data_IF_147656729004
#
_entry.id   IF_147656729004
#
_cell.length_a   1.000
_cell.length_b   1.000
_cell.length_c   1.000
_cell.angle_alpha   90.00
_cell.angle_beta   90.00
_cell.angle_gamma   90.00
#
_symmetry.space_group_name_H-M   'P 1'
#
loop_
_entity.id
_entity.type
_entity.pdbx_description
1 polymer ?
#
# COMPACT_ATOMS: atom_id res chain seq x y z
N UNK A 1 -14.86 -15.15 4.91
CA UNK A 1 -14.08 -15.57 5.94
C UNK A 1 -12.68 -15.22 5.95
N UNK A 2 -11.94 -15.86 5.05
CA UNK A 2 -10.32 -15.03 5.17
C UNK A 2 -9.94 -13.92 5.55
N UNK A 3 -10.22 -12.51 5.21
CA UNK A 3 -9.88 -11.81 5.50
C UNK A 3 -9.97 -11.25 6.78
N UNK A 4 -11.30 -11.77 7.60
CA UNK A 4 -11.59 -11.34 9.09
C UNK A 4 -10.17 -12.30 9.65
N UNK A 5 -9.81 -13.11 9.35
CA UNK A 5 -9.01 -13.77 10.22
C UNK A 5 -7.23 -13.19 9.39
N UNK A 6 -6.99 -12.61 8.24
CA UNK A 6 -5.99 -11.97 8.13
C UNK A 6 -5.89 -10.77 9.12
N UNK A 7 -7.10 -9.76 8.75
CA UNK A 7 -7.21 -8.96 9.65
C UNK A 7 -6.92 -9.14 11.07
N UNK A 8 -7.23 -10.01 12.22
CA UNK A 8 -7.13 -10.67 13.18
C UNK A 8 -5.26 -10.81 13.57
N UNK A 9 -5.01 -11.48 12.81
CA UNK A 9 -3.47 -12.10 12.36
C UNK A 9 -3.00 -10.67 12.66
N UNK A 10 -3.22 -9.82 11.95
CA UNK A 10 -2.02 -8.70 11.52
C UNK A 10 -2.19 -7.68 13.11
N UNK A 11 -3.55 -7.57 13.01
CA UNK A 11 -3.97 -6.04 14.21
C UNK A 11 -4.14 -6.71 15.89
N UNK A 12 -3.94 -8.13 15.98
CA UNK A 12 -4.39 -8.80 17.76
C UNK A 12 -3.56 -9.74 18.18
N UNK A 13 -2.81 -10.67 16.74
CA UNK A 13 -1.88 -11.52 17.27
C UNK A 13 0.17 -11.24 16.47
N UNK A 14 0.18 -10.22 15.84
CA UNK A 14 1.27 -9.98 15.33
C UNK A 14 1.96 -9.25 15.98
N UNK A 15 1.14 -7.63 17.02
CA UNK A 15 1.55 -6.75 17.48
C UNK A 15 2.19 -7.66 19.18
N UNK A 16 1.30 -8.79 19.76
CA UNK A 16 1.90 -9.87 20.71
C UNK A 16 2.86 -10.66 20.72
N UNK A 17 3.07 -11.09 19.35
CA UNK A 17 4.27 -11.70 18.83
C UNK A 17 5.94 -10.77 18.79
N UNK A 18 5.06 -10.09 18.08
CA UNK A 18 6.30 -8.65 18.30
C UNK A 18 7.01 -8.21 19.60
N UNK A 19 5.92 -8.32 20.44
CA UNK A 19 6.41 -7.50 22.03
C UNK A 19 7.15 -8.62 22.47
N UNK A 20 6.89 -9.62 22.58
CA UNK A 20 7.46 -10.75 23.00
C UNK A 20 8.70 -11.12 22.70
N UNK A 21 9.06 -10.45 21.43
CA UNK A 21 10.46 -10.45 20.45
C UNK A 21 11.37 -9.50 20.83
N UNK A 22 10.62 -8.74 20.56
CA UNK A 22 11.24 -6.98 20.99
C UNK A 22 10.86 -6.04 21.70
N UNK A 23 10.77 -6.39 23.20
CA UNK A 23 10.35 -5.79 24.27
C UNK A 23 10.33 -4.57 24.06
N UNK A 24 11.87 -3.89 23.57
CA UNK A 24 12.89 -2.79 23.98
C UNK A 24 12.37 -2.30 22.05
N UNK A 25 12.34 -0.56 22.10
CA UNK A 25 12.56 -0.01 20.71
C UNK A 25 10.82 0.50 20.58
N UNK A 26 11.03 0.91 19.23
CA UNK A 26 10.01 1.92 18.53
C UNK A 26 8.32 0.60 18.22
N UNK A 27 7.49 0.96 18.70
CA UNK A 27 6.57 0.26 18.34
C UNK A 27 6.07 0.12 16.67
N UNK A 28 5.96 -1.08 15.86
CA UNK A 28 5.78 -1.33 14.59
C UNK A 28 4.38 -0.51 14.55
N UNK A 29 4.42 0.07 13.23
CA UNK A 29 2.90 0.73 12.72
C UNK A 29 1.96 -0.75 11.98
N UNK A 30 1.25 -1.35 12.72
CA UNK A 30 0.96 -2.65 12.22
C UNK A 30 -0.50 -2.06 11.55
N UNK A 31 -0.94 -0.75 11.35
CA UNK A 31 -2.09 -0.55 10.29
C UNK A 31 -1.47 -0.43 9.04
N UNK A 32 -0.14 0.54 9.19
CA UNK A 32 0.51 0.84 8.13
C UNK A 32 0.38 -0.84 6.81
N UNK A 33 0.95 -1.48 7.65
CA UNK A 33 1.08 -2.98 7.61
C UNK A 33 0.07 -4.08 6.99
N UNK A 34 -1.19 -3.35 7.87
CA UNK A 34 -2.43 -4.02 7.31
C UNK A 34 -3.11 -3.23 6.04
N UNK A 35 -2.88 -2.02 6.16
CA UNK A 35 -3.31 -1.31 4.73
C UNK A 35 -2.48 -1.78 3.45
N UNK A 36 -1.59 -1.79 3.66
CA UNK A 36 -0.25 -2.47 2.85
C UNK A 36 -1.18 -3.73 1.86
N UNK A 37 -0.91 -4.94 2.85
CA UNK A 37 -1.16 -6.19 2.68
C UNK A 37 -2.87 -6.32 2.11
N UNK A 38 -4.13 -5.22 2.43
CA UNK A 38 -5.12 -5.11 2.18
C UNK A 38 -4.93 -4.83 0.39
N UNK A 39 -3.93 -3.52 0.32
CA UNK A 39 -4.58 -2.84 -0.92
C UNK A 39 -3.48 -3.84 -1.75
N UNK A 40 -2.34 -4.51 -1.47
CA UNK A 40 -1.58 -5.56 -2.05
C UNK A 40 -2.71 -6.69 -2.53
N UNK A 41 -3.61 -7.41 -1.85
CA UNK A 41 -4.92 -8.05 -2.34
C UNK A 41 -5.91 -7.58 -3.00
N UNK A 42 -5.99 -6.78 -2.96
CA UNK A 42 -7.28 -5.97 -3.52
C UNK A 42 -6.80 -5.76 -5.26
N UNK A 43 -5.32 -5.31 -5.08
CA UNK A 43 -5.10 -5.18 -6.62
C UNK A 43 -4.35 -6.46 -6.97
N UNK A 44 -3.68 -7.24 -6.47
CA UNK A 44 -2.77 -8.25 -7.28
C UNK A 44 -1.60 -7.93 -7.44
N UNK A 45 -1.46 -6.81 -6.57
CA UNK A 45 0.25 -5.98 -7.32
C UNK A 45 0.83 -6.83 -6.46
N UNK A 46 2.49 -6.78 -6.35
CA UNK A 46 3.44 -7.44 -5.48
C UNK A 46 4.36 -5.91 -5.26
N UNK A 47 4.76 -6.14 -4.19
CA UNK A 47 5.65 -5.45 -3.15
C UNK A 47 5.78 -4.36 -3.19
N UNK A 48 6.27 -3.26 -4.33
CA UNK A 48 6.73 -2.05 -4.54
C UNK A 48 5.68 -1.11 -5.06
N UNK A 49 4.57 -1.53 -5.75
CA UNK A 49 3.55 -0.94 -6.29
C UNK A 49 2.85 -0.62 -5.61
N UNK A 50 2.01 -1.86 -4.38
CA UNK A 50 0.69 -0.96 -3.70
C UNK A 50 1.21 0.30 -2.93
N UNK A 51 2.44 0.27 -2.66
CA UNK A 51 3.56 1.50 -1.92
C UNK A 51 3.53 2.77 -2.90
N UNK A 52 3.60 2.54 -4.42
CA UNK A 52 3.38 3.93 -5.26
C UNK A 52 2.43 4.91 -5.51
N UNK A 53 1.50 4.00 -4.98
CA UNK A 53 0.13 4.25 -5.59
C UNK A 53 -0.24 5.94 -4.90
N UNK A 54 -0.53 7.32 -5.86
CA UNK A 54 -0.26 8.29 -5.87
C UNK A 54 -2.19 9.00 -4.94
N UNK A 55 -2.08 10.32 -4.70
CA UNK A 55 -3.11 10.67 -4.57
C UNK A 55 -4.35 10.75 -5.80
N UNK A 56 -3.60 10.98 -6.97
CA UNK A 56 -3.80 11.00 -8.37
C UNK A 56 -4.29 9.62 -9.32
N UNK A 57 -3.31 8.67 -8.80
CA UNK A 57 -4.17 7.19 -9.00
C UNK A 57 -4.97 6.90 -8.56
N UNK A 58 -5.98 7.16 -7.73
CA UNK A 58 -7.58 6.80 -7.18
C UNK A 58 -8.16 7.45 -7.63
N UNK A 59 -9.44 6.91 -7.98
CA UNK A 59 -10.64 7.46 -8.56
C UNK A 59 -12.19 6.48 -7.20
N UNK A 60 -13.25 7.03 -7.68
CA UNK A 60 -14.41 6.67 -7.34
C UNK A 60 -15.45 7.21 -7.66
N UNK A 61 -16.19 6.26 -7.94
CA UNK A 61 -17.28 5.92 -9.23
C UNK A 61 -18.61 5.45 -8.58
N UNK A 62 -19.48 6.10 -8.41
CA UNK A 62 -20.71 6.13 -8.31
C UNK A 62 -21.31 4.99 -9.00
N UNK A 63 -22.07 3.45 -8.69
CA UNK A 63 -22.22 2.58 -9.73
C UNK A 63 -23.83 2.29 -8.91
N UNK A 64 -25.06 2.50 -10.05
CA UNK A 64 -26.38 1.81 -10.23
C UNK A 64 -26.10 0.84 -9.56
N UNK A 65 -27.48 0.01 -8.97
CA UNK A 65 -27.26 -1.38 -8.59
C UNK A 65 -28.74 -1.56 -9.10
N UNK A 66 -29.12 -2.70 -9.31
CA UNK A 66 -30.06 -3.14 -9.88
C UNK A 66 -31.53 -2.42 -9.40
N UNK A 67 -31.34 -2.11 -8.06
CA UNK A 67 -32.76 -2.15 -6.98
C UNK A 67 -32.43 -0.62 -6.96
N UNK A 68 -32.11 -0.03 -8.02
CA UNK A 68 -31.51 1.26 -7.55
C UNK A 68 -30.57 2.11 -6.75
N UNK A 69 -30.10 1.14 -5.85
CA UNK A 69 -29.45 1.93 -4.82
C UNK A 69 -28.08 2.33 -5.27
N UNK A 70 -27.00 3.34 -5.24
CA UNK A 70 -25.78 3.88 -5.35
C UNK A 70 -25.11 3.07 -4.56
N UNK A 71 -23.75 2.33 -5.33
CA UNK A 71 -22.67 1.88 -4.45
C UNK A 71 -21.58 2.80 -4.85
N UNK A 72 -20.40 2.72 -4.17
CA UNK A 72 -19.46 3.53 -4.18
C UNK A 72 -17.92 2.24 -4.66
N UNK A 73 -17.78 2.70 -6.26
CA UNK A 73 -16.41 1.26 -6.26
C UNK A 73 -14.97 2.43 -6.04
N UNK A 74 -13.99 1.64 -6.22
CA UNK A 74 -12.67 2.38 -6.66
C UNK A 74 -11.80 1.86 -7.37
N UNK A 75 -11.29 2.67 -8.54
CA UNK A 75 -10.21 2.32 -9.27
C UNK A 75 -9.12 2.60 -9.05
N UNK A 76 -7.68 2.27 -8.81
CA UNK A 76 -6.80 2.14 -8.79
C UNK A 76 -5.92 2.19 -10.27
N UNK A 77 -4.93 3.51 -10.74
CA UNK A 77 -4.08 3.27 -11.57
C UNK A 77 -2.81 2.42 -11.31
N UNK A 78 -2.44 1.28 -11.62
CA UNK A 78 -1.48 0.95 -11.27
C UNK A 78 -0.15 1.23 -12.42
N UNK A 79 0.36 1.77 -12.45
CA UNK A 79 1.44 2.69 -12.93
C UNK A 79 3.43 2.79 -12.78
N UNK A 80 3.14 2.77 -11.35
CA UNK A 80 4.50 3.05 -10.60
C UNK A 80 5.15 2.08 -9.43
N UNK A 81 6.56 2.33 -9.00
CA UNK A 81 7.01 1.46 -8.33
C UNK A 81 7.75 2.21 -7.64
N UNK A 82 8.05 1.74 -6.05
CA UNK A 82 8.76 2.70 -5.04
C UNK A 82 10.55 1.91 -5.45
N UNK A 83 11.75 2.94 -5.68
CA UNK A 83 12.85 1.42 -5.82
C UNK A 83 13.62 2.85 -5.08
N UNK A 84 14.63 1.82 -4.06
CA UNK A 84 15.57 2.78 -3.78
C UNK A 84 16.97 2.40 -4.59
N UNK A 85 17.55 3.50 -4.68
CA UNK A 85 19.14 3.21 -4.84
C UNK A 85 19.90 3.86 -4.31
N UNK A 86 21.66 3.52 -4.02
CA UNK A 86 22.44 4.14 -3.13
C UNK A 86 22.26 5.68 -3.68
N UNK A 87 22.57 6.03 -5.05
CA UNK A 87 23.21 7.38 -5.40
C UNK A 87 21.77 8.59 -5.18
N UNK A 88 20.09 7.97 -5.44
CA UNK A 88 19.26 8.39 -5.30
C UNK A 88 18.40 8.55 -4.26
N UNK A 89 18.71 7.82 -3.34
CA UNK A 89 17.77 6.94 -2.03
C UNK A 89 16.40 6.85 -2.64
N UNK A 90 15.41 6.86 -1.95
CA UNK A 90 14.06 6.17 -2.19
C UNK A 90 13.32 7.44 -3.20
N UNK A 91 13.05 6.90 -4.26
CA UNK A 91 12.05 7.59 -5.01
C UNK A 91 10.72 6.94 -6.11
N UNK A 92 9.74 7.32 -6.42
CA UNK A 92 8.89 6.32 -7.31
C UNK A 92 9.33 6.69 -8.83
N UNK A 93 9.59 5.52 -9.00
CA UNK A 93 9.83 4.95 -10.29
C UNK A 93 8.52 4.75 -10.95
N UNK A 94 7.89 5.68 -12.17
CA UNK A 94 6.79 5.25 -13.29
C UNK A 94 7.63 3.62 -13.93
N UNK A 95 6.61 2.76 -13.66
CA UNK A 95 6.99 1.97 -14.26
C UNK A 95 7.68 1.36 -15.13
N UNK A 96 8.92 0.16 -15.35
CA UNK A 96 9.76 -0.20 -16.32
C UNK A 96 8.84 -1.14 -16.83
N UNK A 97 7.98 -1.35 -16.31
CA UNK A 97 7.15 -2.16 -17.07
C UNK A 97 6.24 -2.26 -18.18
N UNK A 98 6.17 -2.60 -19.60
CA UNK A 98 5.67 -2.21 -20.97
C UNK A 98 4.20 -1.86 -20.52
N UNK A 99 4.44 -0.80 -21.97
CA UNK A 99 3.14 0.15 -21.35
C UNK A 99 1.64 -0.67 -21.54
N UNK A 100 1.61 -1.84 -21.87
CA UNK A 100 0.62 -2.64 -21.79
C UNK A 100 0.02 -3.61 -20.42
N UNK A 101 0.89 -3.09 -19.70
CA UNK A 101 0.80 -3.51 -18.11
C UNK A 101 0.40 -2.77 -17.21
N UNK A 102 0.83 -1.36 -17.76
CA UNK A 102 -0.33 -0.15 -16.64
C UNK A 102 -1.41 -0.19 -16.87
N UNK A 103 -2.48 -0.36 -16.33
CA UNK A 103 -4.01 -0.52 -16.25
C UNK A 103 -4.91 0.32 -14.75
N UNK A 104 -5.96 0.57 -15.15
CA UNK A 104 -7.18 0.65 -14.35
C UNK A 104 -7.61 -0.62 -13.21
N UNK A 105 -7.23 -0.90 -12.31
CA UNK A 105 -7.84 -1.54 -11.35
C UNK A 105 -9.04 -1.56 -10.80
N UNK A 106 -9.90 -2.71 -11.10
CA UNK A 106 -10.94 -1.98 -10.01
C UNK A 106 -10.85 -2.79 -8.82
N UNK A 107 -11.06 -2.26 -7.83
CA UNK A 107 -10.87 -2.87 -6.05
C UNK A 107 -11.93 -3.38 -5.40
N UNK A 108 -11.82 -4.84 -4.71
CA UNK A 108 -12.70 -5.30 -3.97
C UNK A 108 -13.09 -4.16 -2.89
N UNK A 109 -14.16 -4.63 -2.36
CA UNK A 109 -14.58 -3.04 -0.85
C UNK A 109 -13.90 -3.39 0.05
N UNK A 110 -13.13 -4.16 0.47
CA UNK A 110 -11.84 -3.98 1.28
C UNK A 110 -10.77 -3.28 1.42
N UNK A 111 -10.26 -3.27 0.04
CA UNK A 111 -9.34 -2.27 -0.59
C UNK A 111 -9.79 -0.98 -0.71
N UNK A 112 -10.99 -0.66 -1.72
CA UNK A 112 -12.01 0.21 -1.46
C UNK A 112 -12.08 1.58 0.05
N UNK A 113 -12.28 0.57 0.76
CA UNK A 113 -12.01 1.22 2.23
C UNK A 113 -11.03 1.57 2.55
N UNK A 114 -9.77 0.82 2.83
CA UNK A 114 -8.40 1.38 3.09
C UNK A 114 -8.01 2.75 2.15
N UNK A 115 -8.45 2.53 0.63
CA UNK A 115 -7.99 3.68 -0.08
C UNK A 115 -8.84 4.91 0.23
N UNK A 116 -10.18 4.84 0.47
CA UNK A 116 -10.68 6.11 0.92
C UNK A 116 -10.10 6.56 2.18
N UNK A 117 -9.89 6.00 3.09
CA UNK A 117 -9.30 6.30 4.57
C UNK A 117 -7.94 6.84 4.00
N UNK A 118 -7.10 6.26 3.36
CA UNK A 118 -5.70 7.05 2.91
C UNK A 118 -5.73 8.48 2.22
N UNK A 119 -6.83 8.37 1.15
CA UNK A 119 -7.16 9.90 0.72
C UNK A 119 -7.70 10.37 0.83
N UNK A 120 -8.91 10.19 2.35
CA UNK A 120 -9.18 11.49 3.37
C UNK A 120 -7.89 11.90 4.10
N UNK A 121 -7.09 11.03 4.94
CA UNK A 121 -5.65 11.39 5.52
C UNK A 121 -4.58 12.06 5.07
N UNK A 122 -4.78 12.46 3.32
CA UNK A 122 -3.68 12.68 3.05
C UNK A 122 -3.73 14.27 2.93
N UNK A 123 -2.28 14.73 3.17
CA UNK A 123 -2.06 15.93 3.03
C UNK A 123 -1.02 16.05 2.47
N UNK A 124 -1.04 16.66 0.97
CA UNK A 124 -0.15 17.52 -0.04
C UNK A 124 0.95 18.18 0.66
N UNK A 125 2.64 17.49 0.41
CA UNK A 125 3.83 18.16 1.49
C UNK A 125 5.01 17.95 -0.21
N UNK A 126 4.96 18.76 -0.98
CA UNK A 126 6.39 18.35 -2.32
C UNK A 126 7.40 18.40 -1.21
N UNK A 127 7.97 18.72 -0.16
CA UNK A 127 9.23 18.71 0.34
C UNK A 127 9.15 17.27 0.92
N UNK A 128 8.39 17.01 1.28
CA UNK A 128 8.65 15.60 1.88
C UNK A 128 7.89 14.38 1.62
N UNK A 129 7.25 14.28 0.10
CA UNK A 129 6.66 13.17 -0.38
C UNK A 129 6.12 14.33 -2.32
N UNK A 130 7.49 14.45 -2.48
CA UNK A 130 7.49 15.04 -4.06
C UNK A 130 6.65 14.55 -4.86
N UNK A 131 6.48 12.64 -4.73
CA UNK A 131 5.79 11.91 -5.83
C UNK A 131 4.29 11.65 -5.34
N UNK A 132 4.00 12.69 -4.33
CA UNK A 132 2.73 12.78 -3.78
C UNK A 132 1.68 11.30 -3.24
N UNK A 133 2.38 10.76 -3.08
CA UNK A 133 1.99 9.19 -2.66
C UNK A 133 1.36 8.72 -1.64
N UNK A 134 0.54 8.33 -1.31
CA UNK A 134 -0.69 7.67 0.10
C UNK A 134 0.11 7.07 0.86
N UNK A 135 0.90 5.88 0.40
CA UNK A 135 1.92 5.10 1.42
C UNK A 135 3.05 6.48 2.07
N UNK A 136 2.43 6.80 3.49
CA UNK A 136 3.37 7.61 4.15
C UNK A 136 3.98 6.80 5.41
N UNK A 137 5.26 7.26 6.10
CA UNK A 137 5.65 7.26 7.46
C UNK A 137 4.88 8.26 7.98
N UNK A 138 5.19 8.59 9.69
CA UNK A 138 4.25 8.83 10.39
C UNK A 138 4.87 10.77 10.11
N UNK A 139 6.19 10.73 9.53
CA UNK A 139 6.69 11.87 9.11
C UNK A 139 6.42 12.36 8.15
N UNK A 140 5.30 12.36 6.90
CA UNK A 140 4.86 12.64 5.73
C UNK A 140 5.88 12.07 4.23
N UNK A 141 6.83 11.04 4.64
CA UNK A 141 7.61 10.69 3.90
C UNK A 141 7.28 9.26 3.32
N UNK A 142 7.71 9.33 1.82
CA UNK A 142 7.35 7.86 1.46
C UNK A 142 7.72 6.69 1.77
N UNK A 143 7.04 5.68 2.30
CA UNK A 143 7.24 4.68 2.29
C UNK A 143 8.43 3.94 2.00
N UNK A 144 9.44 2.92 2.34
CA UNK A 144 9.93 1.96 2.04
C UNK A 144 9.31 0.60 1.97
N UNK A 145 9.64 -0.25 0.57
CA UNK A 145 9.38 -1.48 0.73
C UNK A 145 10.39 -2.40 1.79
N UNK A 146 11.75 -1.85 1.79
CA UNK A 146 12.35 -2.87 2.56
C UNK A 146 11.68 -2.76 4.18
N UNK A 147 11.16 -1.58 4.56
CA UNK A 147 11.18 -1.55 5.79
C UNK A 147 9.27 -2.04 6.21
N UNK A 148 8.50 -1.83 5.13
CA UNK A 148 7.15 -3.33 4.97
C UNK A 148 7.57 -4.49 5.31
N UNK A 149 8.73 -4.98 4.48
CA UNK A 149 9.15 -6.34 4.62
C UNK A 149 9.49 -6.77 6.23
N UNK A 150 10.15 -6.08 6.90
CA UNK A 150 10.87 -5.97 8.45
C UNK A 150 9.50 -6.17 8.91
N UNK A 151 8.45 -5.18 8.81
CA UNK A 151 7.21 -5.20 9.59
C UNK A 151 6.44 -6.88 9.67
N UNK A 152 6.53 -7.01 8.22
CA UNK A 152 6.19 -8.15 7.90
C UNK A 152 6.44 -9.90 8.23
N UNK A 153 7.99 -9.44 8.98
CA UNK A 153 8.54 -10.72 8.71
C UNK A 153 9.26 -11.28 7.99
N UNK A 154 9.27 -10.53 6.53
CA UNK A 154 9.71 -11.18 5.71
C UNK A 154 10.86 -9.85 4.78
N UNK A 155 12.20 -10.81 4.68
CA UNK A 155 13.13 -10.22 4.04
C UNK A 155 13.00 -9.84 2.72
N UNK A 156 12.32 -9.05 1.91
CA UNK A 156 12.91 -8.41 0.24
C UNK A 156 13.74 -8.19 -0.11
N UNK A 157 14.43 -9.47 -0.44
CA UNK A 157 15.68 -9.28 -1.19
C UNK A 157 15.46 -8.80 -2.58
N UNK A 158 15.86 -8.10 -3.49
CA UNK A 158 16.15 -7.32 -4.65
C UNK A 158 16.40 -8.46 -5.19
N UNK A 159 17.46 -9.76 -4.74
CA UNK A 159 18.23 -10.10 -5.38
C UNK A 159 17.94 -11.64 -6.23
N UNK A 160 15.85 -11.61 -6.48
CA UNK A 160 15.65 -13.08 -6.39
C UNK A 160 14.68 -12.98 -7.83
N UNK A 161 14.87 -12.21 -8.41
CA UNK A 161 13.92 -11.68 -10.30
C UNK A 161 15.13 -11.46 -11.37
N UNK A 162 14.93 -12.54 -11.86
CA UNK A 162 15.54 -12.57 -13.09
C UNK A 162 14.73 -11.30 -13.82
N UNK A 163 15.28 -10.57 -15.39
CA UNK A 163 14.85 -9.72 -15.93
C UNK A 163 13.38 -10.64 -16.84
#
# INVERSE_FOLDING_TARGET
MQVKYILHLIRDVWPERHRKRYPVGRRPNFKLLTDYILITLGTSERTAEPIAIRFQDVRFEAVEQPDGSLTMDALVWVGGTMVRTRSRGLFRQDSPKAERQKRWVRVPKFAAKVLSELVASHVPDPERNPDDVLFTTERGRPCDPSALGELAGVSFSARMWPA
#
